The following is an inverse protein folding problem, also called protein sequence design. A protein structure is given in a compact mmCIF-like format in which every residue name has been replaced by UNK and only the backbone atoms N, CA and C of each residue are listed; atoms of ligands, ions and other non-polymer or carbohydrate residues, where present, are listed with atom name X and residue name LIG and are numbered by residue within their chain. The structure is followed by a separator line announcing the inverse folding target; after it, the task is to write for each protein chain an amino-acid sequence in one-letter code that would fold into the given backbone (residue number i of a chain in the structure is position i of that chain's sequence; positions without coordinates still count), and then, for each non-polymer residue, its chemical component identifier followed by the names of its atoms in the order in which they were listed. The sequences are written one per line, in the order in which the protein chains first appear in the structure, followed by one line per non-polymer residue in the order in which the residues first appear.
data_IF_004380295414
#
_entry.id   IF_004380295414
#
_cell.length_a   1.000
_cell.length_b   1.000
_cell.length_c   1.000
_cell.angle_alpha   90.00
_cell.angle_beta   90.00
_cell.angle_gamma   90.00
#
_symmetry.space_group_name_H-M   'P 1'
#
loop_
_entity.id
_entity.type
_entity.pdbx_description
1 polymer ?
#
# COMPACT_ATOMS: atom_id res chain seq x y z
N UNK A 1 6.90 12.95 -13.97
CA UNK A 1 6.09 13.13 -13.64
C UNK A 1 6.05 12.65 -11.83
N UNK A 2 6.16 13.20 -11.02
CA UNK A 2 6.78 12.97 -9.67
C UNK A 2 4.91 12.86 -9.12
N UNK A 3 5.16 12.44 -7.56
CA UNK A 3 3.90 11.97 -6.55
C UNK A 3 4.77 12.39 -5.42
N UNK A 4 3.69 13.11 -4.63
CA UNK A 4 3.65 13.64 -3.85
C UNK A 4 3.35 12.63 -2.64
N UNK A 5 4.06 12.54 -1.59
CA UNK A 5 3.42 11.76 -0.46
C UNK A 5 4.12 12.12 0.64
N UNK A 6 3.06 12.77 1.40
CA UNK A 6 3.56 14.35 2.56
C UNK A 6 4.55 14.89 2.20
N UNK A 7 5.55 15.04 2.54
CA UNK A 7 6.97 15.59 2.30
C UNK A 7 7.66 15.10 1.18
N UNK A 8 7.37 13.53 1.16
CA UNK A 8 8.58 13.37 0.26
C UNK A 8 7.57 13.19 -1.79
N UNK A 9 8.90 13.84 -2.12
CA UNK A 9 9.14 13.37 -3.62
C UNK A 9 9.27 11.77 -3.87
N UNK A 10 8.09 11.26 -4.50
CA UNK A 10 8.58 10.07 -5.47
C UNK A 10 8.87 10.61 -7.16
N UNK A 11 9.73 9.82 -7.76
CA UNK A 11 9.90 9.97 -8.84
C UNK A 11 11.22 9.29 -9.88
N UNK A 12 11.48 8.89 -10.83
CA UNK A 12 12.45 8.05 -11.84
C UNK A 12 13.67 8.66 -11.32
N UNK A 13 13.79 10.61 -11.29
CA UNK A 13 15.04 10.80 -11.40
C UNK A 13 15.24 11.77 -9.90
N UNK A 14 14.56 11.37 -8.43
CA UNK A 14 14.22 11.50 -7.72
C UNK A 14 15.40 10.79 -6.83
N UNK A 15 15.73 11.08 -5.59
CA UNK A 15 16.52 10.01 -4.60
C UNK A 15 15.48 9.26 -4.26
N UNK A 16 16.04 7.93 -4.18
CA UNK A 16 15.04 7.02 -3.96
C UNK A 16 14.33 6.80 -3.03
N UNK A 17 12.79 5.70 -2.47
CA UNK A 17 12.50 5.95 -1.54
C UNK A 17 12.33 4.72 -1.02
N UNK A 18 12.86 4.09 0.04
CA UNK A 18 12.76 2.53 0.69
C UNK A 18 10.93 2.86 0.67
N UNK A 19 10.30 1.66 0.68
CA UNK A 19 9.68 1.00 1.15
C UNK A 19 10.08 -0.33 1.45
N UNK A 20 9.61 -0.29 2.85
CA UNK A 20 9.99 -1.90 3.43
C UNK A 20 9.22 -1.79 5.00
N UNK A 21 9.36 -2.69 5.39
CA UNK A 21 8.51 -3.46 6.94
C UNK A 21 8.31 -4.55 7.09
N UNK A 22 7.31 -5.24 6.98
CA UNK A 22 6.81 -6.53 7.58
C UNK A 22 6.19 -7.16 6.21
N UNK A 23 5.90 -8.57 6.38
CA UNK A 23 5.18 -9.18 5.45
C UNK A 23 4.17 -8.82 5.76
N UNK A 24 3.10 -9.23 7.28
CA UNK A 24 1.94 -9.11 8.08
C UNK A 24 1.70 -8.38 9.11
N UNK A 25 1.19 -7.69 9.91
CA UNK A 25 0.62 -7.45 11.01
C UNK A 25 0.25 -8.15 11.47
N UNK A 26 1.15 -8.90 13.12
CA UNK A 26 0.95 -9.89 14.17
C UNK A 26 0.57 -8.76 15.29
N UNK A 27 1.47 -7.74 15.88
CA UNK A 27 0.45 -7.26 16.94
C UNK A 27 1.53 -5.79 16.88
N UNK A 28 0.91 -4.83 17.45
CA UNK A 28 1.00 -3.41 17.97
C UNK A 28 3.21 -3.62 18.23
N UNK A 29 3.42 -3.93 19.40
CA UNK A 29 4.88 -4.18 19.99
C UNK A 29 5.84 -4.25 18.81
N UNK A 30 5.41 -5.23 18.11
CA UNK A 30 6.39 -5.67 17.49
C UNK A 30 6.71 -5.26 15.94
N UNK A 31 5.12 -4.76 15.49
CA UNK A 31 5.11 -3.80 14.40
C UNK A 31 5.87 -2.46 14.62
N UNK A 32 5.81 -1.85 16.18
CA UNK A 32 6.43 -0.70 16.54
C UNK A 32 8.15 -0.77 16.27
N UNK A 33 8.76 -1.81 17.07
CA UNK A 33 10.01 -2.37 17.16
C UNK A 33 10.64 -2.50 15.80
N UNK A 34 9.82 -2.66 14.88
CA UNK A 34 10.59 -2.98 13.54
C UNK A 34 10.23 -1.59 12.54
N UNK A 35 9.08 -1.03 12.93
CA UNK A 35 9.55 0.47 12.24
C UNK A 35 10.57 1.48 12.80
N UNK A 36 10.93 1.01 13.93
CA UNK A 36 11.50 2.10 14.71
C UNK A 36 12.96 1.91 14.07
N UNK A 37 13.21 0.56 14.07
CA UNK A 37 14.52 0.47 14.05
C UNK A 37 14.87 0.69 11.94
N UNK A 38 13.99 0.65 11.05
CA UNK A 38 13.99 0.90 9.30
C UNK A 38 13.94 2.71 9.69
N UNK A 39 13.46 3.28 10.84
CA UNK A 39 13.23 4.73 10.82
C UNK A 39 14.73 5.25 11.15
N UNK A 40 15.25 4.57 11.79
CA UNK A 40 16.71 4.54 12.62
C UNK A 40 17.96 4.76 11.64
N UNK A 41 17.73 3.59 11.21
CA UNK A 41 19.02 3.35 9.57
C UNK A 41 18.51 4.27 8.72
N UNK A 42 17.37 4.40 8.69
CA UNK A 42 16.90 5.44 7.19
C UNK A 42 17.34 7.22 7.26
N UNK A 43 16.62 7.07 8.72
CA UNK A 43 17.02 8.72 8.63
C UNK A 43 18.71 8.83 9.05
N UNK A 44 19.69 8.13 9.73
CA UNK A 44 20.79 8.08 9.58
C UNK A 44 21.78 7.91 8.38
N UNK A 45 20.98 7.53 7.37
CA UNK A 45 21.15 7.28 6.18
C UNK A 45 21.12 8.61 5.31
N UNK A 46 19.75 9.22 5.59
CA UNK A 46 18.89 10.43 4.57
C UNK A 46 18.08 9.48 3.57
N UNK A 47 18.12 9.03 3.44
CA UNK A 47 16.81 8.06 2.60
C UNK A 47 15.45 8.33 2.99
N UNK A 48 14.58 8.53 1.99
CA UNK A 48 13.40 8.77 2.26
C UNK A 48 12.75 7.59 2.42
N UNK A 49 11.58 7.30 3.93
CA UNK A 49 10.98 5.97 3.73
C UNK A 49 9.47 6.13 4.12
N UNK A 50 9.14 4.55 3.60
CA UNK A 50 7.36 4.43 4.02
C UNK A 50 7.51 3.23 4.59
N UNK A 51 6.52 3.18 5.42
CA UNK A 51 6.56 1.92 6.16
C UNK A 51 5.59 0.82 5.84
N UNK A 52 5.78 -0.63 5.36
CA UNK A 52 4.95 -1.42 5.03
C UNK A 52 4.87 -2.80 5.57
N UNK A 53 3.21 -2.66 5.92
CA UNK A 53 2.75 -4.08 6.00
C UNK A 53 1.22 -4.05 5.53
N UNK A 54 1.10 -5.43 5.93
CA UNK A 54 -0.10 -6.06 5.22
C UNK A 54 -1.25 -6.62 6.76
N UNK A 55 -2.73 -5.76 6.32
CA UNK A 55 -2.70 -6.01 7.12
C UNK A 55 -3.38 -7.47 7.32
N UNK A 56 -4.09 -8.09 6.26
CA UNK A 56 -5.13 -9.18 5.70
C UNK A 56 -4.26 -9.78 4.71
N UNK A 57 -3.17 -11.16 4.40
CA UNK A 57 -2.77 -12.01 3.47
C UNK A 57 -3.71 -13.40 3.25
N UNK A 58 -4.38 -12.42 2.34
CA UNK A 58 -5.32 -13.19 1.23
C UNK A 58 -4.60 -14.38 0.67
N UNK A 59 -3.90 -14.55 0.34
CA UNK A 59 -3.01 -15.36 -0.56
C UNK A 59 -2.38 -17.05 -0.02
N UNK A 60 -2.79 -17.25 1.29
CA UNK A 60 -2.47 -18.48 2.24
C UNK A 60 -2.68 -19.83 1.53
N UNK A 61 -1.72 -20.93 1.63
CA UNK A 61 -2.09 -21.93 0.51
C UNK A 61 -3.36 -22.57 1.52
N UNK A 62 -3.47 -22.72 2.63
CA UNK A 62 -4.10 -23.49 4.34
C UNK A 62 -5.63 -22.25 4.60
N UNK A 63 -6.87 -22.81 4.50
CA UNK A 63 -7.36 -21.72 5.53
C UNK A 63 -7.43 -21.55 6.54
N UNK A 64 -6.79 -21.90 7.75
CA UNK A 64 -6.30 -22.09 8.67
C UNK A 64 -5.13 -21.39 9.15
N UNK A 65 -4.30 -20.92 8.06
CA UNK A 65 -3.45 -20.37 8.24
C UNK A 65 -3.31 -18.53 8.65
N UNK A 66 -2.70 -18.05 9.72
CA UNK A 66 -2.68 -16.97 10.13
C UNK A 66 -2.91 -15.86 8.97
N UNK A 67 -3.40 -15.10 9.15
CA UNK A 67 -3.78 -14.07 7.93
C UNK A 67 -3.24 -12.78 8.38
N UNK A 68 -3.00 -12.34 10.10
CA UNK A 68 -2.93 -10.59 9.95
C UNK A 68 -3.81 -10.70 11.17
N UNK A 69 -4.23 -9.50 11.79
CA UNK A 69 -5.21 -8.98 13.07
C UNK A 69 -6.69 -8.61 11.97
N UNK A 70 -6.49 -8.56 10.96
CA UNK A 70 -7.55 -8.05 10.23
C UNK A 70 -7.75 -6.47 9.99
N UNK A 71 -8.75 -5.76 9.36
CA UNK A 71 -8.54 -4.70 8.92
C UNK A 71 -8.82 -3.47 9.65
N UNK A 72 -9.67 -3.87 10.87
CA UNK A 72 -10.24 -2.63 11.86
C UNK A 72 -8.97 -2.93 12.96
N UNK A 73 -7.93 -3.72 13.39
CA UNK A 73 -6.74 -3.81 14.30
C UNK A 73 -5.95 -3.36 13.78
N UNK A 74 -5.92 -3.88 12.20
CA UNK A 74 -4.65 -3.08 11.19
C UNK A 74 -4.24 -1.50 11.32
N UNK A 75 -5.60 -1.04 11.15
CA UNK A 75 -5.54 0.26 10.72
C UNK A 75 -5.30 1.06 12.08
N UNK A 76 -5.72 0.58 13.27
CA UNK A 76 -5.42 0.99 14.17
C UNK A 76 -3.75 1.16 14.54
N UNK A 77 -3.05 0.17 14.30
CA UNK A 77 -1.54 -0.06 14.18
C UNK A 77 -0.87 0.89 13.02
N UNK A 78 -1.73 0.94 12.26
CA UNK A 78 -1.45 2.33 11.34
C UNK A 78 -1.19 3.84 11.79
N UNK A 79 -2.55 3.60 11.85
CA UNK A 79 -2.31 5.29 12.89
C UNK A 79 -1.25 5.36 13.94
N UNK A 80 -1.24 4.15 14.68
CA UNK A 80 -0.06 4.18 16.05
C UNK A 80 1.06 4.74 15.37
N UNK A 81 1.69 4.09 14.84
CA UNK A 81 2.89 3.79 13.08
C UNK A 81 3.12 5.60 12.91
N UNK A 82 2.04 6.46 12.01
CA UNK A 82 1.80 7.26 11.90
C UNK A 82 1.95 8.59 12.59
N UNK A 83 1.62 7.97 14.03
CA UNK A 83 1.39 8.86 15.13
C UNK A 83 3.12 9.12 15.60
N UNK A 84 3.84 8.02 15.76
CA UNK A 84 4.72 7.81 16.95
C UNK A 84 6.28 8.57 15.91
N UNK A 85 6.04 8.15 14.69
CA UNK A 85 6.97 8.20 14.11
C UNK A 85 7.55 9.30 12.67
N UNK A 86 5.91 9.90 12.46
CA UNK A 86 5.78 11.04 11.31
C UNK A 86 6.02 10.36 10.24
N UNK A 87 5.55 9.05 9.60
CA UNK A 87 6.08 8.49 8.39
C UNK A 87 4.82 8.03 7.51
N UNK A 88 5.07 8.13 6.56
CA UNK A 88 3.97 7.49 5.53
C UNK A 88 3.89 6.18 5.85
N UNK A 89 2.90 5.27 5.88
CA UNK A 89 3.03 3.83 5.72
C UNK A 89 1.96 3.39 4.09
N UNK A 90 2.02 2.55 4.00
CA UNK A 90 1.46 1.28 2.73
C UNK A 90 0.84 0.46 3.36
N UNK A 91 -0.32 -0.32 2.59
CA UNK A 91 -0.93 -1.33 2.74
C UNK A 91 -1.67 -1.90 1.33
N UNK A 92 -1.97 -3.10 1.29
CA UNK A 92 -2.58 -3.55 -0.08
C UNK A 92 -4.03 -4.34 0.56
N UNK A 93 -4.76 -3.32 -0.85
CA UNK A 93 -6.33 -4.05 -0.44
C UNK A 93 -7.05 -5.65 -1.28
N UNK A 94 -7.77 -6.10 -0.36
CA UNK A 94 -8.25 -7.27 -1.47
C UNK A 94 -9.55 -7.02 -2.21
N UNK A 95 -9.72 -6.63 -1.48
CA UNK A 95 -11.63 -6.31 -1.57
C UNK A 95 -11.96 -4.85 -2.19
N UNK A 96 -13.14 -4.80 -2.56
CA UNK A 96 -13.68 -2.71 -3.06
C UNK A 96 -13.50 -2.19 -1.55
N UNK A 97 -14.81 -2.76 -0.84
CA UNK A 97 -15.29 -1.85 0.22
C UNK A 97 -14.23 -1.87 1.43
N UNK A 98 -12.44 -2.31 0.92
CA UNK A 98 -11.55 -2.14 1.97
C UNK A 98 -10.94 -0.60 1.40
N UNK A 99 -11.47 -0.45 0.40
CA UNK A 99 -10.30 0.95 -0.21
C UNK A 99 -10.75 1.84 0.25
N UNK A 100 -11.60 2.22 0.75
CA UNK A 100 -12.18 3.89 1.44
C UNK A 100 -11.67 3.86 3.04
N UNK A 101 -11.70 3.11 3.63
CA UNK A 101 -11.33 2.93 5.56
C UNK A 101 -9.85 2.83 5.05
N UNK A 102 -9.20 2.36 4.24
CA UNK A 102 -8.10 2.05 4.02
C UNK A 102 -7.16 3.45 3.89
N UNK A 103 -7.73 3.99 2.83
CA UNK A 103 -7.73 5.20 2.72
C UNK A 103 -7.30 6.24 3.72
N UNK A 104 -8.24 6.31 4.41
CA UNK A 104 -8.66 7.22 5.20
C UNK A 104 -7.02 7.35 6.17
N UNK A 105 -6.52 6.35 6.48
CA UNK A 105 -5.30 5.84 7.00
C UNK A 105 -4.29 5.60 6.34
N UNK A 106 -3.85 5.04 5.58
CA UNK A 106 -2.76 5.16 4.50
C UNK A 106 -2.36 5.87 3.53
N UNK A 107 -1.59 6.31 3.31
CA UNK A 107 -0.84 7.58 2.58
C UNK A 107 -0.80 6.61 1.10
N UNK A 108 -0.41 5.12 0.82
CA UNK A 108 -0.83 4.82 -0.04
C UNK A 108 -1.34 2.99 0.10
N UNK A 109 -2.24 3.14 -1.05
CA UNK A 109 -2.69 1.77 -1.50
C UNK A 109 -2.02 0.75 -1.99
N UNK A 110 -1.81 -0.37 -2.19
CA UNK A 110 -1.12 -1.38 -2.55
C UNK A 110 -2.28 -2.58 -4.00
N UNK A 111 -2.59 -2.25 -4.96
CA UNK A 111 -2.98 -3.31 -6.29
C UNK A 111 -2.33 -4.76 -5.81
N UNK A 112 -2.34 -5.69 -5.56
CA UNK A 112 -1.69 -6.89 -5.29
C UNK A 112 -1.92 -7.33 -6.75
N UNK A 113 -0.81 -7.38 -7.29
CA UNK A 113 -0.46 -8.19 -8.91
C UNK A 113 -1.74 -9.38 -9.06
N UNK A 114 -1.53 -10.48 -8.62
CA UNK A 114 -2.93 -11.38 -8.69
C UNK A 114 -4.56 -10.63 -9.05
N UNK A 115 -5.00 -9.38 -8.64
CA UNK A 115 -6.01 -8.62 -8.42
C UNK A 115 -6.16 -7.67 -9.50
N UNK A 116 -5.08 -7.38 -10.46
CA UNK A 116 -4.61 -6.18 -11.03
C UNK A 116 -5.50 -6.34 -12.68
N UNK A 117 -6.95 -6.95 -12.79
CA UNK A 117 -7.24 -7.16 -13.51
C UNK A 117 -8.85 -6.99 -13.10
N UNK A 118 -9.00 -7.03 -11.79
CA UNK A 118 -10.52 -7.13 -11.17
C UNK A 118 -10.81 -5.60 -10.88
N UNK A 119 -11.34 -5.37 -12.19
CA UNK A 119 -12.03 -3.83 -12.43
C UNK A 119 -12.81 -3.46 -11.31
N UNK A 120 -13.80 -3.89 -10.40
CA UNK A 120 -14.43 -3.32 -9.70
C UNK A 120 -13.42 -2.61 -8.26
N UNK A 121 -12.35 -3.43 -8.17
CA UNK A 121 -11.13 -3.21 -6.99
C UNK A 121 -10.50 -2.30 -7.80
N UNK A 122 -10.17 -2.13 -8.97
CA UNK A 122 -9.16 -0.85 -9.53
C UNK A 122 -10.45 0.53 -9.32
N UNK A 123 -11.30 -0.12 -9.64
CA UNK A 123 -12.30 1.27 -10.10
C UNK A 123 -12.84 2.14 -8.04
N UNK A 124 -12.48 1.11 -7.37
CA UNK A 124 -13.09 1.02 -5.63
C UNK A 124 -11.76 2.27 -5.07
N UNK A 125 -10.62 1.71 -5.80
CA UNK A 125 -8.90 2.42 -5.70
C UNK A 125 -9.12 3.44 -5.81
N UNK A 126 -9.31 3.54 -7.39
CA UNK A 126 -9.22 5.03 -7.97
C UNK A 126 -10.03 6.17 -7.76
N UNK A 127 -11.23 5.69 -6.92
CA UNK A 127 -12.25 6.79 -6.36
C UNK A 127 -11.77 7.25 -4.48
N UNK A 128 -11.30 6.21 -4.42
CA UNK A 128 -10.39 7.13 -3.19
C UNK A 128 -9.47 8.16 -3.13
N UNK A 129 -8.70 8.84 -4.19
CA UNK A 129 -8.15 9.54 -4.78
C UNK A 129 -6.65 9.34 -3.81
N UNK A 130 -6.11 8.29 -3.35
CA UNK A 130 -4.92 8.03 -2.65
C UNK A 130 -3.75 7.84 -4.22
N UNK A 131 -2.50 7.91 -3.62
CA UNK A 131 -1.43 7.34 -3.93
C UNK A 131 -1.66 5.87 -4.11
N UNK A 132 -1.49 5.18 -5.41
CA UNK A 132 -2.22 3.61 -5.96
C UNK A 132 -0.40 3.34 -6.27
N UNK A 133 0.16 1.97 -5.50
CA UNK A 133 0.76 1.24 -5.94
C UNK A 133 0.66 0.07 -7.11
N UNK A 134 1.04 -0.05 -8.24
CA UNK A 134 0.52 -1.32 -8.70
C UNK A 134 1.53 -2.20 -8.83
N UNK A 135 1.16 -3.41 -8.50
CA UNK A 135 2.44 -4.51 -8.51
C UNK A 135 1.89 -5.35 -9.76
N UNK A 136 2.84 -5.27 -10.42
CA UNK A 136 3.08 -5.51 -11.88
C UNK A 136 2.60 -7.44 -12.05
N UNK A 137 1.83 -7.98 -12.70
CA UNK A 137 1.82 -9.23 -12.71
C UNK A 137 2.42 -9.89 -13.20
N UNK A 138 3.43 -11.00 -12.61
CA UNK A 138 4.22 -11.77 -13.18
C UNK A 138 4.10 -12.40 -14.74
N UNK A 139 2.57 -12.71 -15.01
CA UNK A 139 2.42 -13.20 -16.56
C UNK A 139 1.95 -11.95 -17.49
N UNK A 140 1.99 -10.58 -17.13
CA UNK A 140 1.94 -9.20 -18.17
C UNK A 140 3.29 -8.60 -18.34
N UNK A 141 3.28 -8.89 -19.45
CA UNK A 141 4.77 -8.32 -20.23
C UNK A 141 4.47 -6.24 -19.40
N UNK A 142 5.87 -5.81 -19.51
CA UNK A 142 6.35 -4.25 -18.99
C UNK A 142 5.16 -3.27 -19.79
N UNK A 143 4.93 -3.66 -21.51
CA UNK A 143 3.91 -2.76 -22.10
C UNK A 143 2.45 -3.14 -21.85
N UNK A 144 2.31 -4.30 -21.09
CA UNK A 144 0.86 -4.38 -21.09
C UNK A 144 0.48 -3.44 -19.87
N UNK A 145 1.72 -3.06 -19.20
CA UNK A 145 0.84 -2.51 -17.86
C UNK A 145 0.31 -1.27 -18.12
N UNK A 146 0.58 -0.36 -19.29
CA UNK A 146 -0.25 0.84 -19.74
C UNK A 146 -1.77 0.58 -19.83
N UNK A 147 -2.07 -0.57 -19.92
CA UNK A 147 -3.35 -0.62 -20.94
C UNK A 147 -4.48 -0.71 -19.53
N UNK A 148 -4.00 -1.79 -18.90
CA UNK A 148 -5.12 -1.95 -17.49
C UNK A 148 -5.36 -1.38 -16.88
N UNK A 149 -4.33 -0.14 -16.75
CA UNK A 149 -5.32 1.25 -15.89
C UNK A 149 -5.50 2.17 -16.46
N UNK A 150 -5.56 2.60 -17.80
CA UNK A 150 -6.84 3.29 -18.38
C UNK A 150 -7.72 3.08 -18.67
N UNK A 151 -8.01 2.06 -18.78
CA UNK A 151 -9.49 1.70 -18.84
C UNK A 151 -9.83 2.32 -17.92
N UNK A 152 -9.97 2.00 -16.35
CA UNK A 152 -10.03 2.63 -15.02
C UNK A 152 -10.26 3.63 -14.49
N UNK A 153 -9.67 4.55 -14.92
CA UNK A 153 -9.41 6.27 -15.17
C UNK A 153 -10.30 7.25 -15.93
N UNK A 154 -11.23 5.91 -16.97
CA UNK A 154 -12.23 7.02 -17.68
C UNK A 154 -13.40 6.94 -16.69
N UNK A 155 -14.24 7.93 -16.01
CA UNK A 155 -15.32 8.14 -15.45
C UNK A 155 -16.11 7.40 -16.64
N UNK A 156 -17.66 6.44 -15.93
CA UNK A 156 -18.34 5.86 -17.09
C UNK A 156 -19.07 7.32 -17.61
N UNK A 157 -19.14 7.92 -18.69
CA UNK A 157 -20.17 8.73 -19.39
C UNK A 157 -21.10 7.82 -19.75
N UNK A 158 -21.88 8.10 -19.10
CA UNK A 158 -23.15 7.85 -19.29
C UNK A 158 -23.77 8.68 -20.30
N UNK A 159 -24.23 7.79 -21.14
CA UNK A 159 -25.17 8.15 -22.01
C UNK A 159 -26.55 8.29 -21.79
#
# INVERSE_FOLDING_TARGET
MDIKINDITLGNNSPFVLFGGINVLEDLDSTLQTCAHYVEVTRKLGIPYIFKASFDKANRSSIHSYRGVGLEEGLKIFEKVKAEFGIPVITDVHEPHQCQPVAEVCDVIQLPAFLARQTDLVAAMAETGNVINIKKPQFLSPSQMKTSWKNSAKPATGS
#
